data_IF_717413553725
#
_entry.id   IF_717413553725
#
_cell.length_a   1.000
_cell.length_b   1.000
_cell.length_c   1.000
_cell.angle_alpha   90.00
_cell.angle_beta   90.00
_cell.angle_gamma   90.00
#
_symmetry.space_group_name_H-M   'P 1'
#
loop_
_entity.id
_entity.type
_entity.pdbx_description
1 polymer ?
#
# COMPACT_ATOMS: atom_id res chain seq x y z
N UNK A 1 5.31 15.40 0.18
CA UNK A 1 6.14 14.46 1.31
C UNK A 1 4.69 13.92 2.01
N UNK A 2 4.55 12.44 1.84
CA UNK A 2 3.42 12.33 2.92
C UNK A 2 2.67 10.85 1.86
N UNK A 3 2.94 10.82 0.72
CA UNK A 3 2.90 9.37 0.01
C UNK A 3 3.60 8.01 0.24
N UNK A 4 4.75 8.13 1.49
CA UNK A 4 5.37 6.90 1.97
C UNK A 4 4.23 5.76 2.35
N UNK A 5 3.12 6.60 3.22
CA UNK A 5 2.23 5.98 3.40
C UNK A 5 1.25 5.12 3.30
N UNK A 6 0.93 5.68 1.85
CA UNK A 6 0.29 4.66 1.07
C UNK A 6 1.02 3.49 0.10
N UNK A 7 2.17 4.04 -0.49
CA UNK A 7 2.96 2.60 -0.43
C UNK A 7 3.12 1.77 0.53
N UNK A 8 3.69 2.14 1.65
CA UNK A 8 3.70 1.24 2.70
C UNK A 8 2.78 0.37 2.98
N UNK A 9 1.41 1.04 2.60
CA UNK A 9 -0.15 0.02 3.32
C UNK A 9 0.02 -1.27 2.24
N UNK A 10 0.56 -0.67 0.98
CA UNK A 10 0.08 -1.76 -0.35
C UNK A 10 0.91 -2.64 -0.24
N UNK A 11 2.58 -1.99 0.05
CA UNK A 11 3.50 -2.84 0.38
C UNK A 11 3.20 -3.58 1.27
N UNK A 12 2.75 -3.44 2.27
CA UNK A 12 2.53 -4.01 3.88
C UNK A 12 1.54 -5.30 3.55
N UNK A 13 0.38 -5.53 3.01
CA UNK A 13 -0.50 -5.85 2.20
C UNK A 13 -0.31 -7.34 1.49
N UNK A 14 1.03 -6.60 0.48
CA UNK A 14 1.64 -8.03 0.24
C UNK A 14 2.37 -8.61 1.12
N UNK A 15 3.49 -8.03 2.18
CA UNK A 15 3.72 -8.57 3.49
C UNK A 15 2.63 -9.57 3.99
N UNK A 16 1.88 -9.02 4.17
CA UNK A 16 1.09 -10.06 5.10
C UNK A 16 1.02 -11.48 4.14
N UNK A 17 0.38 -11.41 2.81
CA UNK A 17 0.53 -12.67 2.23
C UNK A 17 1.81 -13.63 2.10
N UNK A 18 2.52 -12.77 1.81
CA UNK A 18 4.08 -13.28 2.32
C UNK A 18 4.42 -14.21 3.46
N UNK A 19 4.15 -13.73 4.23
CA UNK A 19 3.96 -14.03 5.70
C UNK A 19 3.02 -15.61 5.96
N UNK A 20 2.02 -15.36 5.58
CA UNK A 20 0.79 -16.66 5.80
C UNK A 20 1.49 -17.36 4.92
N UNK A 21 1.64 -17.32 3.45
CA UNK A 21 2.52 -18.05 2.81
C UNK A 21 3.53 -18.91 3.75
N UNK A 22 4.31 -18.10 4.06
CA UNK A 22 5.78 -18.89 4.71
C UNK A 22 5.32 -19.45 6.59
N UNK A 23 4.04 -18.85 6.93
CA UNK A 23 3.21 -19.50 8.15
C UNK A 23 2.85 -21.14 8.07
N UNK A 24 2.16 -21.08 6.45
CA UNK A 24 1.13 -21.98 6.01
C UNK A 24 -0.26 -22.09 6.74
N UNK A 25 -0.66 -23.29 7.75
CA UNK A 25 -2.00 -23.38 8.25
C UNK A 25 -1.85 -22.23 9.99
N UNK A 26 -0.10 -22.06 10.70
CA UNK A 26 0.39 -21.52 11.12
C UNK A 26 0.20 -19.86 11.38
N UNK A 27 0.40 -18.99 12.71
CA UNK A 27 0.20 -17.85 12.77
C UNK A 27 2.04 -17.68 12.71
N UNK A 28 1.98 -16.16 11.49
CA UNK A 28 3.25 -15.60 11.15
C UNK A 28 4.20 -15.70 12.81
N UNK A 29 5.67 -15.71 12.13
CA UNK A 29 6.55 -16.41 13.41
C UNK A 29 6.80 -14.78 14.06
N UNK A 30 6.39 -13.84 13.94
CA UNK A 30 6.41 -13.03 14.69
C UNK A 30 5.22 -12.48 15.74
N UNK A 31 4.13 -12.75 15.24
CA UNK A 31 2.70 -13.61 16.22
C UNK A 31 3.33 -14.31 16.96
N UNK A 32 3.50 -15.25 16.99
CA UNK A 32 4.03 -16.42 17.74
C UNK A 32 5.16 -16.05 18.71
N UNK A 33 6.45 -15.07 17.80
CA UNK A 33 7.11 -14.49 18.90
C UNK A 33 6.73 -13.57 20.16
N UNK A 34 5.52 -12.43 19.71
CA UNK A 34 4.72 -11.53 20.74
C UNK A 34 3.53 -12.35 21.21
N UNK A 35 3.74 -13.72 21.74
CA UNK A 35 2.69 -14.48 22.04
C UNK A 35 1.71 -14.42 22.24
N UNK A 36 1.03 -14.18 20.54
CA UNK A 36 -0.49 -13.90 19.70
C UNK A 36 -1.39 -15.50 20.08
N UNK A 37 -1.70 -16.12 20.39
CA UNK A 37 -3.15 -16.93 19.80
C UNK A 37 -3.40 -16.96 18.93
N UNK A 38 -4.43 -16.37 18.62
CA UNK A 38 -4.78 -16.16 16.96
C UNK A 38 -4.30 -15.00 16.89
N UNK A 39 -5.01 -14.90 14.55
CA UNK A 39 -4.84 -14.49 13.59
C UNK A 39 -5.71 -13.18 13.68
N UNK A 40 -5.62 -12.01 14.00
CA UNK A 40 -6.39 -10.82 13.84
C UNK A 40 -7.27 -10.96 12.79
N UNK A 41 -8.60 -10.43 12.61
CA UNK A 41 -9.20 -10.29 11.63
C UNK A 41 -8.55 -9.19 10.65
N UNK A 42 -8.48 -8.49 10.70
CA UNK A 42 -7.58 -7.31 9.84
C UNK A 42 -6.73 -8.43 8.64
N UNK A 43 -6.05 -9.70 9.36
CA UNK A 43 -5.27 -10.47 8.58
C UNK A 43 -5.91 -11.68 7.76
N UNK A 44 -7.34 -11.59 8.52
CA UNK A 44 -8.18 -12.77 7.64
C UNK A 44 -8.08 -12.61 6.06
N UNK A 45 -7.70 -13.89 5.30
CA UNK A 45 -8.63 -14.41 4.26
C UNK A 45 -6.60 -13.79 3.09
N UNK A 46 -5.52 -13.03 4.40
CA UNK A 46 -3.88 -12.71 3.23
C UNK A 46 -3.66 -13.96 2.92
N UNK A 47 -4.25 -15.13 3.10
CA UNK A 47 -3.74 -16.55 2.67
C UNK A 47 -3.74 -16.53 1.38
N UNK A 48 -5.16 -15.99 0.83
CA UNK A 48 -5.72 -15.77 -0.88
C UNK A 48 -4.87 -14.55 -1.67
N UNK A 49 -4.31 -15.07 -2.90
CA UNK A 49 -3.45 -14.05 -3.52
C UNK A 49 -4.53 -13.03 -4.07
N UNK A 50 -5.91 -13.87 -4.26
CA UNK A 50 -6.48 -12.40 -4.96
C UNK A 50 -6.87 -11.38 -3.77
N UNK A 51 -7.29 -11.51 -3.25
CA UNK A 51 -7.41 -10.99 -1.22
C UNK A 51 -6.28 -10.10 -1.09
N UNK A 52 -5.32 -10.31 -1.20
CA UNK A 52 -4.34 -9.70 -0.56
C UNK A 52 -3.96 -8.67 -2.16
N UNK A 53 -4.46 -8.95 -2.97
CA UNK A 53 -3.86 -8.14 -4.51
C UNK A 53 -4.83 -6.83 -4.08
N UNK A 54 -6.02 -7.19 -3.70
CA UNK A 54 -7.23 -5.96 -3.48
C UNK A 54 -6.86 -5.21 -2.69
N UNK A 55 -6.16 -6.08 -1.51
CA UNK A 55 -5.99 -5.17 0.20
C UNK A 55 -4.35 -4.14 -0.77
N UNK A 56 -4.12 -4.82 -1.31
CA UNK A 56 -2.45 -3.39 -1.74
C UNK A 56 -3.20 -2.41 -2.64
N UNK A 57 -4.61 -2.64 -3.32
CA UNK A 57 -5.05 -1.26 -3.95
C UNK A 57 -6.25 -1.23 -3.08
N UNK A 58 -6.99 -1.24 -2.31
CA UNK A 58 -8.12 -0.85 -1.37
C UNK A 58 -7.53 -0.32 -0.23
N UNK A 59 -6.69 -0.95 0.53
CA UNK A 59 -6.44 -0.32 1.74
C UNK A 59 -5.34 1.25 1.32
N UNK A 60 -4.56 1.49 0.56
CA UNK A 60 -4.01 2.94 0.51
C UNK A 60 -5.49 3.56 0.26
N UNK A 61 -5.87 3.17 -1.23
CA UNK A 61 -6.85 3.68 -1.54
C UNK A 61 -8.40 3.75 -0.98
N UNK A 62 -8.63 3.46 0.23
CA UNK A 62 -9.54 3.92 0.97
C UNK A 62 -8.89 4.80 1.87
N UNK A 63 -7.95 4.60 2.42
CA UNK A 63 -7.31 5.74 3.50
C UNK A 63 -7.16 7.45 2.82
N UNK A 64 -6.87 6.91 1.24
CA UNK A 64 -6.63 8.67 0.54
C UNK A 64 -7.50 9.01 0.01
N UNK A 65 -8.97 7.90 0.06
CA UNK A 65 -10.50 8.81 0.01
C UNK A 65 -10.82 9.43 1.10
N UNK A 66 -10.56 8.79 2.23
CA UNK A 66 -10.72 9.07 3.78
C UNK A 66 -10.46 10.45 3.85
N UNK A 67 -9.20 10.77 4.18
CA UNK A 67 -8.24 11.61 4.12
C UNK A 67 -8.26 12.46 2.83
N UNK A 68 -8.53 12.58 1.79
CA UNK A 68 -8.87 13.24 0.75
C UNK A 68 -10.44 14.00 0.62
N UNK A 69 -11.44 13.14 1.67
CA UNK A 69 -12.58 13.67 1.60
C UNK A 69 -12.59 14.78 2.75
N UNK A 70 -11.85 14.61 4.04
CA UNK A 70 -11.98 15.62 4.86
C UNK A 70 -10.68 16.81 4.87
N UNK A 71 -9.65 16.72 4.16
CA UNK A 71 -8.64 17.52 3.04
C UNK A 71 -9.94 18.61 2.35
N UNK A 72 -10.60 18.28 1.73
CA UNK A 72 -11.06 18.45 0.60
C UNK A 72 -12.15 19.58 0.90
N UNK A 73 -13.10 18.91 2.11
CA UNK A 73 -14.28 19.49 2.78
C UNK A 73 -13.96 20.34 3.80
N UNK A 74 -12.64 20.52 4.12
CA UNK A 74 -12.08 21.27 4.97
C UNK A 74 -11.39 22.62 4.26
N UNK A 75 -11.63 22.27 2.74
CA UNK A 75 -10.89 23.83 1.95
C UNK A 75 -9.57 24.12 2.63
N UNK A 76 -8.72 23.11 3.11
CA UNK A 76 -7.30 22.73 3.57
C UNK A 76 -6.45 23.27 2.27
N UNK A 77 -5.47 24.31 2.23
CA UNK A 77 -4.82 24.76 0.98
C UNK A 77 -3.31 24.88 1.70
N UNK A 78 -2.09 24.69 1.02
CA UNK A 78 -0.95 25.02 0.81
C UNK A 78 -0.26 24.75 1.75
N UNK A 79 0.20 25.14 2.84
CA UNK A 79 1.43 24.56 4.56
C UNK A 79 0.26 23.68 4.67
N UNK A 80 -0.43 23.84 5.46
CA UNK A 80 -1.55 23.23 6.10
C UNK A 80 -1.53 21.99 5.46
N UNK A 81 -2.23 21.67 4.52
CA UNK A 81 -2.18 20.37 3.57
C UNK A 81 -1.24 19.84 3.55
N UNK A 82 0.42 20.03 3.48
CA UNK A 82 1.12 19.85 4.05
C UNK A 82 1.56 19.11 5.39
N UNK A 83 1.22 19.85 6.81
CA UNK A 83 1.80 19.56 7.57
C UNK A 83 0.41 18.22 7.97
N UNK A 84 -0.47 18.28 7.85
CA UNK A 84 -0.93 17.30 7.74
C UNK A 84 -1.25 16.03 7.36
N UNK A 85 -0.53 16.08 6.01
CA UNK A 85 0.21 14.88 5.65
C UNK A 85 1.16 14.25 5.75
N UNK A 86 1.84 15.00 6.77
CA UNK A 86 3.17 14.43 7.17
C UNK A 86 2.22 14.13 8.99
N UNK A 87 1.77 14.74 9.39
CA UNK A 87 1.24 14.12 10.71
C UNK A 87 0.85 12.74 10.51
N UNK A 88 -0.16 12.65 9.18
CA UNK A 88 -1.01 11.34 8.57
C UNK A 88 0.18 10.40 8.86
N UNK A 89 1.69 10.64 8.05
CA UNK A 89 2.50 9.53 8.06
C UNK A 89 2.94 8.84 8.97
N UNK A 90 3.27 9.93 10.39
CA UNK A 90 3.84 9.66 11.46
C UNK A 90 3.04 9.40 12.52
N UNK A 91 1.46 9.45 12.11
CA UNK A 91 1.01 8.88 12.58
C UNK A 91 0.69 7.07 12.64
N UNK A 92 0.95 7.41 10.81
CA UNK A 92 0.86 5.62 10.39
C UNK A 92 1.95 4.82 10.87
N UNK A 93 3.11 5.74 10.68
CA UNK A 93 4.90 4.88 11.43
C UNK A 93 4.28 4.59 13.09
N UNK A 94 3.83 5.31 14.01
CA UNK A 94 3.66 5.08 15.36
C UNK A 94 2.39 3.76 15.31
N UNK A 95 1.90 3.71 14.74
CA UNK A 95 0.49 2.61 14.63
C UNK A 95 1.48 1.59 14.45
N UNK A 96 1.98 1.45 13.14
CA UNK A 96 2.88 0.31 13.09
C UNK A 96 3.75 -0.49 13.54
N UNK A 97 4.69 0.95 13.88
CA UNK A 97 5.66 0.57 15.25
C UNK A 97 5.62 -0.43 16.62
N UNK A 98 3.82 0.21 16.61
CA UNK A 98 3.35 -0.73 18.35
C UNK A 98 3.16 -2.01 17.77
N UNK A 99 4.00 -3.06 18.90
CA UNK A 99 3.78 -4.26 18.50
C UNK A 99 2.09 -5.08 19.45
N UNK A 100 1.64 -4.21 19.54
CA UNK A 100 0.35 -4.65 20.23
C UNK A 100 -0.87 -4.59 19.29
N UNK A 101 -0.43 -3.93 18.09
CA UNK A 101 -1.48 -3.73 16.99
C UNK A 101 -1.22 -4.78 16.45
N UNK A 102 -0.48 -6.13 16.11
CA UNK A 102 -0.20 -7.20 15.30
C UNK A 102 0.07 -6.73 13.83
N UNK A 103 0.39 -5.58 13.66
CA UNK A 103 1.66 -5.16 12.70
C UNK A 103 3.14 -5.56 12.63
N UNK A 104 3.49 -5.95 13.66
CA UNK A 104 4.64 -6.44 14.00
C UNK A 104 5.54 -5.90 14.16
N UNK A 105 4.68 -4.56 14.63
CA UNK A 105 6.35 -3.17 15.61
C UNK A 105 7.56 -2.70 14.73
N UNK A 106 8.70 -3.50 15.68
CA UNK A 106 9.88 -3.38 15.49
C UNK A 106 10.31 -4.86 14.98
N UNK A 107 10.05 -5.67 14.86
CA UNK A 107 10.09 -7.20 14.79
C UNK A 107 10.29 -7.43 13.21
N UNK A 108 9.28 -6.78 12.63
CA UNK A 108 9.36 -6.84 10.99
C UNK A 108 8.48 -8.03 10.33
N UNK A 109 8.86 -8.44 8.81
CA UNK A 109 8.38 -8.86 8.19
C UNK A 109 9.63 -10.06 8.07
N UNK A 110 9.95 -11.68 7.95
CA UNK A 110 10.93 -12.09 8.10
C UNK A 110 10.46 -13.15 7.91
N UNK A 111 11.18 -14.28 6.82
CA UNK A 111 11.33 -15.45 5.88
C UNK A 111 10.49 -15.97 5.52
N UNK A 112 10.88 -14.80 4.12
CA UNK A 112 9.36 -14.45 2.93
C UNK A 112 10.06 -15.88 2.05
N UNK A 113 9.55 -17.17 1.89
CA UNK A 113 10.06 -18.62 0.91
C UNK A 113 9.43 -18.18 -0.13
N UNK A 114 8.48 -18.36 -0.79
CA UNK A 114 7.49 -18.98 -1.82
C UNK A 114 6.53 -17.58 -2.04
N UNK A 115 5.98 -17.62 -3.56
CA UNK A 115 4.64 -16.79 -3.63
C UNK A 115 4.38 -17.58 -4.56
N UNK A 116 3.00 -17.46 -4.89
CA UNK A 116 2.31 -18.64 -5.53
C UNK A 116 2.33 -20.44 -5.51
N UNK A 117 3.63 -20.72 -4.55
CA UNK A 117 3.64 -21.72 -3.94
C UNK A 117 5.09 -22.05 -5.61
N UNK A 118 5.27 -21.02 -5.66
CA UNK A 118 6.79 -20.54 -6.48
C UNK A 118 8.04 -20.02 -5.39
N UNK A 119 9.15 -20.94 -5.25
CA UNK A 119 10.05 -20.49 -4.66
C UNK A 119 10.45 -18.53 -5.20
N UNK A 120 10.82 -18.10 -4.17
CA UNK A 120 10.94 -16.11 -4.29
C UNK A 120 12.52 -15.95 -4.91
N UNK A 121 13.64 -16.90 -4.45
CA UNK A 121 14.87 -16.90 -4.64
C UNK A 121 14.95 -17.79 -5.83
N UNK A 122 14.52 -18.17 -6.66
CA UNK A 122 14.71 -18.89 -7.97
C UNK A 122 14.43 -18.05 -9.03
N UNK A 123 15.84 -17.95 -10.10
CA UNK A 123 15.97 -17.41 -11.36
C UNK A 123 14.49 -17.42 -11.82
N UNK A 124 13.61 -18.42 -12.40
CA UNK A 124 12.62 -17.66 -12.87
C UNK A 124 11.50 -17.24 -12.58
N UNK A 125 11.34 -17.34 -10.95
CA UNK A 125 10.16 -16.23 -10.37
C UNK A 125 10.42 -15.12 -10.40
N UNK A 126 12.28 -14.75 -10.04
CA UNK A 126 12.83 -13.07 -10.01
C UNK A 126 12.75 -12.69 -11.49
N UNK A 127 12.95 -13.33 -12.98
CA UNK A 127 13.13 -12.80 -13.94
C UNK A 127 11.30 -12.34 -14.41
N UNK A 128 10.57 -13.57 -13.68
CA UNK A 128 8.95 -13.04 -14.34
C UNK A 128 8.34 -12.07 -13.32
N UNK A 129 8.44 -11.92 -12.12
CA UNK A 129 8.46 -10.81 -11.10
C UNK A 129 9.23 -9.57 -11.63
N UNK A 130 10.13 -9.46 -12.06
CA UNK A 130 10.71 -8.65 -12.64
C UNK A 130 9.91 -7.80 -14.01
N UNK A 131 9.86 -9.05 -15.09
CA UNK A 131 9.34 -8.54 -16.70
C UNK A 131 7.78 -8.06 -15.97
N UNK A 132 6.96 -8.18 -14.63
CA UNK A 132 5.79 -7.95 -14.41
C UNK A 132 6.04 -6.25 -13.85
N UNK A 133 6.86 -6.09 -13.46
CA UNK A 133 7.16 -5.07 -12.58
C UNK A 133 7.33 -4.27 -13.87
N UNK A 134 7.98 -4.37 -14.98
CA UNK A 134 8.43 -3.17 -15.91
C UNK A 134 7.08 -3.72 -16.79
N UNK A 135 6.22 -4.44 -17.20
CA UNK A 135 4.44 -4.47 -17.46
C UNK A 135 3.70 -3.25 -17.16
N UNK A 136 3.86 -3.43 -15.58
CA UNK A 136 3.31 -2.51 -14.95
C UNK A 136 3.75 -1.01 -15.04
N UNK A 137 4.64 -0.62 -15.15
CA UNK A 137 5.53 0.18 -14.80
C UNK A 137 4.95 0.89 -16.49
N UNK A 138 5.12 -0.08 -17.65
CA UNK A 138 4.72 0.47 -18.80
C UNK A 138 3.53 1.21 -19.14
N UNK A 139 2.25 0.27 -18.27
CA UNK A 139 0.87 0.07 -18.46
C UNK A 139 0.75 1.50 -17.86
N UNK A 140 1.48 1.67 -16.46
CA UNK A 140 0.72 2.89 -15.63
C UNK A 140 1.33 3.96 -16.12
N UNK A 141 2.39 4.36 -16.90
CA UNK A 141 2.49 5.25 -17.93
C UNK A 141 2.13 5.95 -19.02
N UNK A 142 1.69 4.41 -19.36
CA UNK A 142 0.59 4.47 -20.72
C UNK A 142 -0.58 4.71 -20.41
N UNK A 143 -1.58 4.40 -19.23
CA UNK A 143 -2.57 4.48 -18.68
C UNK A 143 -2.73 6.58 -18.74
N UNK A 144 -1.65 6.41 -17.31
CA UNK A 144 -1.64 8.24 -16.95
C UNK A 144 -1.23 9.23 -18.60
N UNK A 145 -0.50 8.95 -19.38
CA UNK A 145 -0.89 9.64 -20.57
C UNK A 145 -1.86 9.56 -21.17
N UNK A 146 -2.64 7.91 -21.35
CA UNK A 146 -3.70 8.46 -21.97
C UNK A 146 -4.97 9.10 -21.28
N UNK A 147 -5.05 9.26 -20.03
CA UNK A 147 -5.76 9.99 -19.19
C UNK A 147 -4.99 11.49 -19.20
N UNK A 148 -4.57 11.84 -19.39
CA UNK A 148 -4.07 12.95 -19.88
C UNK A 148 -4.80 13.81 -21.07
N UNK A 149 -4.37 13.15 -22.03
CA UNK A 149 -5.13 13.71 -23.33
C UNK A 149 -6.77 13.18 -23.36
N UNK A 150 -7.04 12.60 -22.56
CA UNK A 150 -8.70 12.42 -22.32
C UNK A 150 -9.44 13.73 -22.06
N UNK A 151 -10.59 13.99 -22.43
CA UNK A 151 -11.59 15.73 -22.81
C UNK A 151 -11.45 15.28 -20.72
N UNK A 152 -11.03 14.29 -19.80
CA UNK A 152 -11.16 15.00 -18.08
C UNK A 152 -9.82 15.67 -18.12
N UNK A 153 -8.26 14.98 -18.93
CA UNK A 153 -7.57 15.47 -18.38
C UNK A 153 -7.62 17.15 -19.10
N UNK A 154 -7.87 16.87 -20.23
CA UNK A 154 -7.72 18.33 -21.13
C UNK A 154 -8.55 19.66 -20.12
N UNK A 155 -9.91 19.24 -19.53
CA UNK A 155 -10.67 20.36 -18.67
C UNK A 155 -9.81 20.30 -17.13
N UNK A 156 -8.92 19.46 -16.72
CA UNK A 156 -8.16 19.62 -15.47
C UNK A 156 -6.90 20.43 -15.66
N UNK A 157 -6.53 20.14 -17.10
CA UNK A 157 -5.16 21.44 -17.53
C UNK A 157 -5.75 22.37 -17.34
N UNK A 158 -6.56 22.90 -18.64
CA UNK A 158 -7.64 24.20 -18.48
C UNK A 158 -8.20 24.60 -17.18
N UNK A 159 -8.13 24.09 -15.82
CA UNK A 159 -8.68 24.65 -15.02
C UNK A 159 -7.51 25.49 -13.97
N UNK A 160 -6.04 24.11 -13.97
CA UNK A 160 -4.99 25.04 -13.87
C UNK A 160 -4.75 26.02 -13.97
N UNK A 161 -4.86 26.15 -15.43
CA UNK A 161 -4.20 27.55 -16.45
C UNK A 161 -5.24 28.80 -15.90
N UNK A 162 -6.63 28.71 -15.57
CA UNK A 162 -7.30 29.36 -15.29
C UNK A 162 -6.92 30.02 -13.82
N UNK A 163 -6.08 28.96 -12.64
CA UNK A 163 -5.98 29.26 -11.31
C UNK A 163 -4.76 30.44 -11.44
N UNK A 164 -3.75 30.20 -12.09
CA UNK A 164 -2.35 30.86 -12.54
C UNK A 164 -2.80 32.26 -12.68
N UNK A 165 -3.81 32.77 -13.29
CA UNK A 165 -4.06 34.03 -14.10
C UNK A 165 -4.72 34.83 -13.24
N UNK A 166 -5.26 34.67 -11.91
CA UNK A 166 -5.48 35.39 -10.62
C UNK A 166 -5.13 35.26 -9.70
#
# INVERSE_FOLDING_TARGET
MGHGLFFALGGYAMGMYLMRQAAGDGLPAFMTFLSWTELPWYWAGTDNFLWAMCLVVLAPGLLALVFGFFAFRSRIKGVYFSIMTQALTFAGMLLFFRNETGFGGNNGFTNFRSILGFSISSQGTRATLFLATVVLLVASLYIGWKLAQSKFGRVLTALRDAENRL
#
